data_IF_384822566043
#
_entry.id   IF_384822566043
#
_cell.length_a   1.000
_cell.length_b   1.000
_cell.length_c   1.000
_cell.angle_alpha   90.00
_cell.angle_beta   90.00
_cell.angle_gamma   90.00
#
_symmetry.space_group_name_H-M   'P 1'
#
loop_
_entity.id
_entity.type
_entity.pdbx_description
1 polymer ?
#
# COMPACT_ATOMS: atom_id res chain seq x y z
N UNK A 1 -32.57 -9.39 43.19
CA UNK A 1 -32.65 -9.62 42.59
C UNK A 1 -31.21 -9.48 41.55
N UNK A 2 -29.69 -10.00 41.63
CA UNK A 2 -28.38 -9.01 41.10
C UNK A 2 -28.27 -9.35 39.51
N UNK A 3 -29.24 -10.50 39.51
CA UNK A 3 -28.31 -11.07 37.97
C UNK A 3 -28.52 -9.52 36.55
N UNK A 4 -29.82 -8.92 36.76
CA UNK A 4 -29.95 -7.95 35.31
C UNK A 4 -28.62 -6.88 35.15
N UNK A 5 -28.08 -6.97 36.16
CA UNK A 5 -26.73 -5.66 35.90
C UNK A 5 -25.38 -6.76 35.48
N UNK A 6 -25.22 -7.75 35.22
CA UNK A 6 -24.03 -8.49 35.13
C UNK A 6 -24.79 -8.96 33.23
N UNK A 7 -25.74 -8.80 33.09
CA UNK A 7 -25.89 -9.65 31.66
C UNK A 7 -25.85 -8.06 30.91
N UNK A 8 -26.25 -6.77 31.52
CA UNK A 8 -26.06 -5.87 30.38
C UNK A 8 -24.82 -5.29 30.20
N UNK A 9 -23.95 -5.39 31.40
CA UNK A 9 -22.45 -5.16 31.02
C UNK A 9 -21.91 -6.24 30.14
N UNK A 10 -22.09 -7.45 30.20
CA UNK A 10 -21.36 -8.28 29.04
C UNK A 10 -21.76 -7.91 28.02
N UNK A 11 -23.16 -7.54 27.62
CA UNK A 11 -23.80 -7.31 26.42
C UNK A 11 -23.36 -5.77 25.75
N UNK A 12 -22.77 -4.89 26.84
CA UNK A 12 -22.03 -3.71 25.97
C UNK A 12 -20.06 -3.98 25.91
N UNK A 13 -20.07 -5.27 26.73
CA UNK A 13 -18.61 -5.11 26.17
C UNK A 13 -18.28 -6.14 25.04
N UNK A 14 -19.39 -7.28 24.77
CA UNK A 14 -19.47 -7.96 23.74
C UNK A 14 -19.47 -7.02 22.45
N UNK A 15 -20.66 -5.84 22.39
CA UNK A 15 -20.98 -4.90 21.30
C UNK A 15 -19.64 -4.58 21.57
N UNK A 16 -18.66 -3.47 22.17
CA UNK A 16 -17.26 -2.89 22.48
C UNK A 16 -16.56 -3.51 21.26
N UNK A 17 -16.64 -5.12 21.81
CA UNK A 17 -15.32 -6.12 21.22
C UNK A 17 -15.77 -5.98 19.67
N UNK A 18 -16.71 -6.37 19.21
CA UNK A 18 -16.87 -6.27 17.98
C UNK A 18 -16.66 -5.14 17.16
N UNK A 19 -16.59 -3.83 17.79
CA UNK A 19 -16.69 -2.68 16.68
C UNK A 19 -15.04 -2.59 16.68
N UNK A 20 -14.60 -2.46 18.13
CA UNK A 20 -13.25 -2.72 18.11
C UNK A 20 -12.40 -3.62 16.44
N UNK A 21 -13.08 -4.69 16.65
CA UNK A 21 -12.75 -5.71 15.31
C UNK A 21 -13.11 -5.11 13.93
N UNK A 22 -14.24 -4.43 14.17
CA UNK A 22 -14.60 -3.78 12.55
C UNK A 22 -13.19 -2.60 12.91
N UNK A 23 -13.45 -1.79 13.57
CA UNK A 23 -12.61 -0.67 13.59
C UNK A 23 -11.19 -1.14 12.63
N UNK A 24 -10.87 -1.94 13.33
CA UNK A 24 -9.10 -2.80 12.98
C UNK A 24 -9.19 -2.91 11.49
N UNK A 25 -10.22 -3.85 11.22
CA UNK A 25 -10.42 -4.33 9.21
C UNK A 25 -10.38 -3.14 9.04
N UNK A 26 -11.12 -2.02 8.86
CA UNK A 26 -11.19 -0.89 8.42
C UNK A 26 -9.96 0.20 8.27
N UNK A 27 -9.10 -0.02 9.38
CA UNK A 27 -7.87 0.69 9.06
C UNK A 27 -7.12 -0.48 8.16
N UNK A 28 -6.57 -1.29 8.69
CA UNK A 28 -5.77 -2.17 7.34
C UNK A 28 -6.02 -2.13 6.16
N UNK A 29 -7.75 -2.32 6.04
CA UNK A 29 -8.10 -1.97 4.67
C UNK A 29 -7.83 -0.59 4.29
N UNK A 30 -7.91 0.38 4.87
CA UNK A 30 -7.11 1.65 4.59
C UNK A 30 -5.98 1.62 4.16
N UNK A 31 -5.34 1.11 5.20
CA UNK A 31 -3.47 1.09 4.89
C UNK A 31 -3.16 0.12 3.42
N UNK A 32 -3.80 -1.01 3.57
CA UNK A 32 -3.37 -1.62 2.23
C UNK A 32 -4.04 -0.89 0.77
N UNK A 33 -5.32 -0.18 0.92
CA UNK A 33 -5.41 0.56 -0.36
C UNK A 33 -4.45 1.89 -0.52
N UNK A 34 -4.07 2.56 0.82
CA UNK A 34 -2.72 3.33 0.51
C UNK A 34 -1.78 2.72 -0.14
N UNK A 35 -1.28 1.51 -0.12
CA UNK A 35 -0.22 0.78 -0.42
C UNK A 35 -0.31 0.85 -1.99
N UNK A 36 -1.21 0.40 -2.37
CA UNK A 36 -1.98 0.42 -3.46
C UNK A 36 -1.98 1.09 -4.62
N UNK A 37 -2.69 2.52 -3.67
CA UNK A 37 -2.76 3.82 -4.92
C UNK A 37 -1.71 4.35 -4.55
N UNK A 38 -0.85 4.24 -3.77
CA UNK A 38 0.25 5.79 -3.67
C UNK A 38 1.23 4.57 -4.17
N UNK A 39 1.96 5.37 -5.35
CA UNK A 39 3.45 4.55 -5.85
C UNK A 39 4.60 5.43 -5.03
N UNK A 40 5.31 4.53 -4.73
CA UNK A 40 6.50 5.17 -4.22
C UNK A 40 7.75 5.54 -4.86
N UNK A 41 8.05 7.03 -4.89
CA UNK A 41 8.69 7.70 -6.20
C UNK A 41 10.05 7.30 -5.27
N UNK A 42 11.04 6.75 -6.60
CA UNK A 42 12.46 6.66 -5.96
C UNK A 42 12.89 7.61 -7.03
N UNK A 43 13.57 8.64 -7.26
CA UNK A 43 14.70 9.66 -8.05
C UNK A 43 16.27 8.49 -7.66
N UNK A 44 16.59 8.42 -8.80
CA UNK A 44 18.37 8.18 -9.24
C UNK A 44 19.18 8.92 -9.50
N UNK A 45 20.39 9.11 -8.81
CA UNK A 45 21.09 10.08 -8.98
C UNK A 45 21.95 10.09 -10.16
N UNK A 46 21.45 9.06 -11.16
CA UNK A 46 22.33 8.89 -12.46
C UNK A 46 21.75 9.72 -13.54
N UNK A 47 21.16 11.13 -13.34
CA UNK A 47 21.04 12.09 -14.58
C UNK A 47 19.11 12.34 -14.16
N UNK A 48 18.59 11.82 -13.31
CA UNK A 48 17.17 12.20 -12.95
C UNK A 48 16.12 11.06 -12.96
N UNK A 49 16.55 9.79 -13.44
CA UNK A 49 15.67 8.52 -13.79
C UNK A 49 14.78 8.41 -12.57
N UNK A 50 13.45 8.50 -12.60
CA UNK A 50 12.31 8.52 -11.49
C UNK A 50 11.75 7.10 -12.00
N UNK A 51 11.28 6.41 -10.88
CA UNK A 51 10.77 4.96 -10.50
C UNK A 51 10.03 5.68 -9.73
N UNK A 52 8.64 4.51 -10.05
CA UNK A 52 7.24 4.71 -9.38
C UNK A 52 7.26 3.65 -9.40
N UNK A 53 6.87 3.01 -8.05
CA UNK A 53 6.61 1.38 -8.07
C UNK A 53 5.04 1.44 -7.15
N UNK A 54 3.99 1.00 -7.57
CA UNK A 54 3.42 0.31 -6.82
C UNK A 54 2.76 -1.12 -6.61
N UNK A 55 2.46 -1.61 -5.81
CA UNK A 55 2.01 -3.33 -5.77
C UNK A 55 1.73 -3.62 -6.98
N UNK A 56 0.75 -2.76 -8.32
CA UNK A 56 0.47 -3.23 -9.40
C UNK A 56 0.63 -2.99 -10.50
N UNK A 57 1.58 -2.25 -10.69
CA UNK A 57 2.18 -1.87 -11.79
C UNK A 57 3.53 -0.56 -10.88
N UNK A 58 4.62 -0.49 -12.29
CA UNK A 58 5.89 0.20 -11.78
C UNK A 58 6.12 1.04 -13.39
N UNK A 59 6.07 2.00 -12.89
CA UNK A 59 6.58 3.29 -14.11
C UNK A 59 7.80 3.41 -14.28
N UNK A 60 8.73 3.47 -14.70
CA UNK A 60 10.36 4.26 -15.20
C UNK A 60 10.32 5.08 -16.05
N UNK A 61 10.56 5.89 -15.32
CA UNK A 61 10.93 7.87 -16.44
C UNK A 61 12.16 7.52 -16.85
N UNK A 62 12.59 7.23 -17.79
CA UNK A 62 14.04 6.99 -18.09
C UNK A 62 14.97 8.60 -18.09
N UNK A 63 15.41 9.12 -17.99
CA UNK A 63 16.30 10.60 -18.16
C UNK A 63 17.62 10.45 -18.01
N UNK A 64 18.11 9.57 -18.73
CA UNK A 64 19.82 8.98 -18.80
C UNK A 64 20.19 10.75 -19.54
N UNK A 65 21.43 11.14 -19.20
CA UNK A 65 21.89 12.10 -20.07
C UNK A 65 22.69 12.21 -21.01
N UNK A 66 23.16 10.47 -21.45
CA UNK A 66 24.04 9.92 -22.22
C UNK A 66 23.47 8.49 -23.29
N UNK A 67 21.85 8.46 -22.94
CA UNK A 67 21.79 7.50 -23.57
C UNK A 67 20.21 6.68 -23.80
N UNK A 68 19.06 6.47 -22.95
CA UNK A 68 17.94 6.80 -22.83
C UNK A 68 16.84 7.13 -22.13
N UNK A 69 15.76 7.87 -23.39
CA UNK A 69 14.53 8.58 -22.97
C UNK A 69 13.40 7.90 -23.09
N UNK A 70 12.73 7.86 -21.99
CA UNK A 70 11.83 7.21 -22.50
C UNK A 70 10.97 6.73 -21.15
N UNK A 71 9.20 6.63 -21.20
CA UNK A 71 8.43 6.20 -19.67
C UNK A 71 8.31 4.85 -20.55
N UNK A 72 8.52 3.68 -19.23
CA UNK A 72 7.75 1.77 -19.38
C UNK A 72 7.11 1.64 -18.19
N UNK A 73 5.81 1.12 -18.74
CA UNK A 73 5.35 0.54 -17.87
C UNK A 73 5.16 -0.50 -17.71
N UNK A 74 5.60 -1.14 -16.28
CA UNK A 74 5.05 -2.79 -16.29
C UNK A 74 4.20 -2.72 -14.88
N UNK A 75 3.33 -3.68 -15.66
CA UNK A 75 2.10 -4.26 -15.06
C UNK A 75 2.48 -5.95 -13.84
N UNK A 76 1.85 -6.10 -12.88
CA UNK A 76 1.88 -7.48 -12.36
C UNK A 76 2.10 -8.83 -13.26
N UNK A 77 2.86 -9.91 -13.15
CA UNK A 77 3.63 -9.44 -11.99
C UNK A 77 4.94 -8.89 -12.26
N UNK A 78 5.50 -8.64 -13.44
CA UNK A 78 6.70 -8.10 -13.85
C UNK A 78 7.30 -6.69 -13.55
N UNK A 79 6.66 -6.46 -12.52
CA UNK A 79 7.03 -5.33 -11.70
C UNK A 79 7.56 -5.18 -10.70
N UNK A 80 7.94 -6.58 -9.97
CA UNK A 80 9.05 -6.48 -8.96
C UNK A 80 10.41 -7.16 -8.76
N UNK A 81 10.87 -6.75 -10.41
CA UNK A 81 12.49 -6.75 -10.33
C UNK A 81 13.21 -5.41 -10.03
N UNK A 82 14.24 -5.06 -10.08
CA UNK A 82 15.05 -4.25 -9.36
C UNK A 82 15.54 -3.40 -10.75
N UNK A 83 15.91 -1.89 -10.48
CA UNK A 83 15.98 -1.19 -12.17
C UNK A 83 16.92 -1.97 -13.28
N UNK A 84 18.18 -2.39 -12.46
CA UNK A 84 19.17 -3.07 -13.19
C UNK A 84 18.60 -4.24 -13.93
N UNK A 85 17.44 -4.39 -13.94
CA UNK A 85 16.36 -5.95 -14.53
C UNK A 85 15.92 -5.23 -15.98
N UNK A 86 16.35 -3.62 -15.83
CA UNK A 86 14.91 -3.30 -17.07
C UNK A 86 16.00 -1.95 -18.09
N UNK A 87 17.24 -1.82 -17.48
CA UNK A 87 18.38 -1.21 -17.88
C UNK A 87 18.71 -2.16 -19.27
#
# INVERSE_FOLDING_TARGET
MPGRWKCRVALTRGREEANVKKKLIIVFAVIAAVLLLIPVRKVYEDGGTQTYTSLTYKVIVWKQIDGKSGTELYLFPNNFHQLDYYE
#
